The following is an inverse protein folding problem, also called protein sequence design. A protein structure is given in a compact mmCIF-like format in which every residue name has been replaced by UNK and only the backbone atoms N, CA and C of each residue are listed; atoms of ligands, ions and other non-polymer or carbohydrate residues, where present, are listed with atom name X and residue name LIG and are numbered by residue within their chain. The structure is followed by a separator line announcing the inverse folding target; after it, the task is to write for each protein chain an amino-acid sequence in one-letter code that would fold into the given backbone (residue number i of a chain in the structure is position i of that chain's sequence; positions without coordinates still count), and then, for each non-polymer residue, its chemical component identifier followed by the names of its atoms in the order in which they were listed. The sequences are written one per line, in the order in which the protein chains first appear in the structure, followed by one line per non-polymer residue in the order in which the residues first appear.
data_IF_680646110076
#
_entry.id   IF_680646110076
#
_cell.length_a   1.000
_cell.length_b   1.000
_cell.length_c   1.000
_cell.angle_alpha   90.00
_cell.angle_beta   90.00
_cell.angle_gamma   90.00
#
_symmetry.space_group_name_H-M   'P 1'
#
loop_
_entity.id
_entity.type
_entity.pdbx_description
1 polymer ?
#
# COMPACT_ATOMS: atom_id res chain seq x y z
N UNK A 1 -15.72 -0.23 7.15
CA UNK A 1 -14.54 0.90 8.08
C UNK A 1 -14.16 0.84 7.06
N UNK A 2 -12.91 1.69 7.17
CA UNK A 2 -11.92 2.19 6.25
C UNK A 2 -10.55 2.01 6.99
N UNK A 3 -9.51 1.67 6.30
CA UNK A 3 -8.41 1.78 7.05
C UNK A 3 -7.77 2.89 6.26
N UNK A 4 -6.29 3.33 7.22
CA UNK A 4 -5.97 4.39 6.55
C UNK A 4 -4.14 3.84 5.98
N UNK A 5 -3.62 4.08 5.18
CA UNK A 5 -2.73 3.62 4.55
C UNK A 5 -1.98 4.74 3.76
N UNK A 6 -0.23 4.44 4.43
CA UNK A 6 0.82 5.55 3.64
C UNK A 6 1.37 4.79 2.94
N UNK A 7 1.45 5.11 1.26
CA UNK A 7 1.60 4.21 0.10
C UNK A 7 2.38 5.31 0.11
N UNK A 8 3.86 4.67 -1.09
CA UNK A 8 5.02 5.32 -1.39
C UNK A 8 5.35 4.51 -2.76
N UNK A 9 4.91 5.39 -4.05
CA UNK A 9 5.55 4.64 -5.19
C UNK A 9 6.89 5.21 -5.14
N UNK A 10 7.92 4.06 -6.04
CA UNK A 10 9.44 4.30 -6.04
C UNK A 10 9.58 5.67 -6.59
N UNK A 11 10.27 6.70 -5.85
CA UNK A 11 10.48 8.13 -7.00
C UNK A 11 9.93 8.96 -6.26
N UNK A 12 8.81 8.47 -6.00
CA UNK A 12 7.35 9.73 -5.67
C UNK A 12 7.67 9.64 -4.01
N UNK A 13 6.80 10.93 -3.62
CA UNK A 13 6.69 11.24 -2.13
C UNK A 13 5.56 10.64 -1.51
N UNK A 14 5.22 10.25 0.01
CA UNK A 14 4.45 9.26 0.78
C UNK A 14 3.30 10.25 0.59
N UNK A 15 2.26 9.26 -0.01
CA UNK A 15 0.65 9.57 -0.30
C UNK A 15 -0.04 8.84 1.23
N UNK A 16 -0.97 9.61 1.48
CA UNK A 16 -2.23 9.19 2.49
C UNK A 16 -3.16 8.24 1.86
N UNK A 17 -4.12 7.13 2.17
CA UNK A 17 -4.67 6.25 1.01
C UNK A 17 -5.96 5.62 1.89
N UNK A 18 -7.25 6.24 2.17
CA UNK A 18 -7.91 5.09 2.69
C UNK A 18 -8.38 3.72 1.44
N UNK A 19 -8.57 2.26 2.27
CA UNK A 19 -9.13 1.17 1.66
C UNK A 19 -10.39 0.58 2.77
N UNK A 20 -10.65 -0.47 2.58
CA UNK A 20 -11.23 -1.62 3.44
C UNK A 20 -10.17 -2.67 3.48
N UNK A 21 -9.73 -2.69 2.92
CA UNK A 21 -8.87 -3.97 3.20
C UNK A 21 -7.15 -3.12 2.38
N UNK A 22 -6.11 -4.35 2.81
CA UNK A 22 -5.22 -4.00 2.42
C UNK A 22 -4.68 -4.12 0.68
N UNK A 23 -5.91 -5.96 0.50
CA UNK A 23 -5.69 -6.46 -0.55
C UNK A 23 -6.72 -5.53 -1.38
N UNK A 24 -7.48 -4.70 -0.95
CA UNK A 24 -8.89 -3.29 -2.01
C UNK A 24 -7.32 -2.17 -2.87
N UNK A 25 -6.52 -1.80 -1.24
CA UNK A 25 -5.74 -0.69 -1.83
C UNK A 25 -4.82 -1.10 -2.62
N UNK A 26 -3.79 -2.63 -2.85
CA UNK A 26 -2.76 -2.99 -3.90
C UNK A 26 -3.83 -3.30 -5.20
N UNK A 27 -4.44 -3.63 -5.14
CA UNK A 27 -5.48 -3.73 -6.20
C UNK A 27 -5.85 -2.78 -7.15
N UNK A 28 -6.35 -1.90 -6.12
CA UNK A 28 -6.15 -0.36 -7.12
C UNK A 28 -5.16 0.60 -7.30
N UNK A 29 -4.01 0.12 -6.97
CA UNK A 29 -2.75 0.59 -7.41
C UNK A 29 -2.01 -0.35 -8.48
N UNK A 30 -2.28 -1.65 -7.98
CA UNK A 30 -1.75 -2.49 -9.17
C UNK A 30 -3.06 -2.29 -10.48
N UNK A 31 -4.06 -2.27 -10.89
CA UNK A 31 -5.07 -2.16 -12.32
C UNK A 31 -4.11 -1.33 -12.57
N UNK A 32 -4.15 0.04 -12.54
CA UNK A 32 -3.66 0.97 -13.69
C UNK A 32 -2.03 0.83 -14.17
N UNK A 33 -1.47 0.14 -13.06
CA UNK A 33 -0.10 -0.06 -13.42
C UNK A 33 0.51 -1.31 -12.72
N UNK A 34 0.41 -2.28 -13.68
CA UNK A 34 0.89 -3.92 -13.00
C UNK A 34 2.28 -4.32 -12.80
N UNK A 35 3.28 -2.99 -12.85
CA UNK A 35 4.25 -3.13 -12.79
C UNK A 35 4.57 -1.99 -11.52
N UNK A 36 3.98 -1.59 -11.00
CA UNK A 36 3.94 -0.61 -9.61
C UNK A 36 4.52 -1.63 -8.57
N UNK A 37 5.78 -0.55 -8.15
CA UNK A 37 7.05 -0.89 -7.27
C UNK A 37 7.09 0.13 -6.23
N UNK A 38 6.79 -0.22 -5.26
CA UNK A 38 6.90 0.98 -3.94
C UNK A 38 7.10 0.11 -2.61
N UNK A 39 6.42 0.66 -1.38
CA UNK A 39 5.85 0.16 -0.26
C UNK A 39 4.46 0.80 0.27
N UNK A 40 3.58 -0.14 0.95
CA UNK A 40 2.99 0.64 1.82
C UNK A 40 2.69 -0.04 3.20
N UNK A 41 2.50 0.96 4.03
CA UNK A 41 2.95 1.07 5.74
C UNK A 41 1.50 1.55 6.53
N UNK A 42 1.36 0.92 7.31
CA UNK A 42 -0.12 1.17 8.13
C UNK A 42 0.08 0.69 9.45
N UNK A 43 -0.55 1.24 10.09
CA UNK A 43 -1.00 0.70 11.95
C UNK A 43 -1.39 -0.62 11.86
N UNK A 44 -1.11 -1.60 12.93
CA UNK A 44 -2.47 -2.82 13.02
C UNK A 44 -3.39 -2.48 13.82
N UNK A 45 -3.81 -3.49 14.21
CA UNK A 45 -4.87 -3.57 15.66
C UNK A 45 -4.03 -3.57 16.88
N UNK A 46 -2.52 -4.04 16.64
CA UNK A 46 -1.61 -4.04 18.15
C UNK A 46 -1.14 -2.52 18.26
N UNK A 47 -1.45 -1.75 17.05
CA UNK A 47 -0.79 -0.07 16.91
C UNK A 47 1.02 -0.13 16.93
N UNK A 48 0.84 -1.37 15.88
CA UNK A 48 2.62 -1.27 15.00
C UNK A 48 2.22 -1.37 13.69
N UNK A 49 3.43 -0.54 13.25
CA UNK A 49 3.27 -0.51 12.16
C UNK A 49 3.92 -1.17 11.16
N UNK A 50 3.19 -1.73 10.61
CA UNK A 50 3.82 -3.06 9.68
C UNK A 50 3.96 -2.35 7.81
N UNK A 51 5.07 -3.05 6.79
CA UNK A 51 5.51 -2.25 6.27
C UNK A 51 5.69 -3.24 5.12
N UNK A 52 4.73 -3.33 3.92
CA UNK A 52 5.27 -3.63 2.71
C UNK A 52 5.67 -3.39 1.72
N UNK A 53 6.32 -4.38 0.96
CA UNK A 53 7.27 -3.99 -0.35
C UNK A 53 6.60 -4.20 -1.49
N UNK A 54 6.40 -3.72 -2.24
CA UNK A 54 5.56 -4.10 -3.34
C UNK A 54 7.13 -4.22 -4.52
N UNK A 55 7.10 -4.73 -5.47
CA UNK A 55 7.75 -5.10 -6.50
C UNK A 55 6.70 -5.66 -8.03
N UNK A 56 6.58 -4.95 -8.99
CA UNK A 56 6.09 -5.33 -10.13
C UNK A 56 4.43 -5.52 -9.57
N UNK A 57 4.12 -4.79 -9.00
CA UNK A 57 2.48 -5.37 -8.38
C UNK A 57 2.40 -6.20 -7.69
N UNK A 58 3.67 -6.88 -7.12
CA UNK A 58 3.27 -8.17 -6.20
C UNK A 58 4.27 -7.84 -4.96
N UNK A 59 3.17 -8.23 -3.78
CA UNK A 59 3.98 -8.30 -2.61
C UNK A 59 4.96 -9.35 -2.06
N UNK A 60 5.91 -8.66 -1.66
CA UNK A 60 7.65 -9.45 -1.53
C UNK A 60 7.35 -9.66 -0.36
#
# INVERSE_FOLDING_TARGET
MRYKFKVTEEGKEIEDKEAMSFKKLLKSLVIPNSKWTGWIAYKNKKNKYVKHSILNGKRI
#
